data_IF_867412926091
#
_entry.id   IF_867412926091
#
_cell.length_a   1.000
_cell.length_b   1.000
_cell.length_c   1.000
_cell.angle_alpha   90.00
_cell.angle_beta   90.00
_cell.angle_gamma   90.00
#
_symmetry.space_group_name_H-M   'P 1'
#
loop_
_entity.id
_entity.type
_entity.pdbx_description
1 polymer ?
#
# COMPACT_ATOMS: atom_id res chain seq x y z
N UNK A 1 -7.02 3.84 16.44
CA UNK A 1 -6.55 3.35 16.13
C UNK A 1 -4.55 3.33 15.58
N UNK A 2 -3.77 2.59 16.08
CA UNK A 2 -2.52 3.27 15.52
C UNK A 2 -2.36 2.72 13.94
N UNK A 3 -1.15 3.43 13.30
CA UNK A 3 -1.05 3.44 11.95
C UNK A 3 0.26 3.33 11.79
N UNK A 4 0.71 2.15 11.34
CA UNK A 4 2.33 2.04 10.96
C UNK A 4 2.62 2.48 9.50
N UNK A 5 3.43 3.26 8.90
CA UNK A 5 3.78 3.69 7.61
C UNK A 5 5.09 3.68 7.54
N UNK A 6 5.29 2.16 6.60
CA UNK A 6 6.99 2.06 6.71
C UNK A 6 7.30 2.44 5.23
N UNK A 7 8.21 3.67 5.09
CA UNK A 7 8.63 4.29 3.88
C UNK A 7 10.20 4.62 4.12
N UNK A 8 11.42 3.31 5.10
CA UNK A 8 12.12 3.20 5.04
C UNK A 8 13.12 2.72 3.30
N UNK A 9 12.49 2.67 2.37
CA UNK A 9 13.39 2.13 0.80
C UNK A 9 13.89 3.28 0.54
N UNK A 10 14.61 2.77 -0.38
CA UNK A 10 15.30 3.93 -1.23
C UNK A 10 14.40 4.39 -2.37
N UNK A 11 13.65 4.26 -2.77
CA UNK A 11 12.71 4.82 -4.24
C UNK A 11 13.38 4.69 -5.08
N UNK A 12 14.53 3.44 -5.73
CA UNK A 12 15.36 3.42 -6.51
C UNK A 12 14.70 3.29 -7.69
N UNK A 13 13.81 3.32 -8.23
CA UNK A 13 12.97 3.77 -9.74
C UNK A 13 12.91 5.18 -9.46
N UNK A 14 12.85 5.87 -8.77
CA UNK A 14 12.45 7.45 -9.06
C UNK A 14 13.62 7.70 -9.11
N UNK A 15 14.83 7.75 -8.10
CA UNK A 15 16.08 7.78 -8.61
C UNK A 15 17.09 7.60 -9.77
N UNK A 16 16.35 6.50 -10.59
CA UNK A 16 17.00 6.43 -12.20
C UNK A 16 16.51 6.96 -12.79
N UNK A 17 14.87 7.30 -12.80
CA UNK A 17 14.31 8.52 -13.67
C UNK A 17 14.69 9.50 -13.41
N UNK A 18 15.42 10.04 -12.57
CA UNK A 18 16.26 11.45 -12.23
C UNK A 18 15.55 12.51 -10.90
N UNK A 19 14.47 11.63 -10.64
CA UNK A 19 13.61 12.54 -9.16
C UNK A 19 14.77 12.24 -8.32
N UNK A 20 15.02 13.94 -7.51
CA UNK A 20 15.82 13.70 -6.44
C UNK A 20 15.38 14.10 -5.41
N UNK A 21 13.64 14.00 -5.63
CA UNK A 21 12.81 14.06 -3.87
C UNK A 21 12.55 12.55 -3.56
N UNK A 22 12.88 12.67 -2.04
CA UNK A 22 12.09 11.34 -1.65
C UNK A 22 10.35 10.62 -2.36
N UNK A 23 10.85 9.44 -2.55
CA UNK A 23 9.13 9.11 -3.09
C UNK A 23 7.81 9.71 -2.34
N UNK A 24 7.99 9.26 -0.87
CA UNK A 24 6.77 10.27 -0.34
C UNK A 24 6.44 11.44 -0.25
N UNK A 25 7.66 12.61 -0.74
CA UNK A 25 7.18 13.35 -1.18
C UNK A 25 7.21 14.22 -2.85
N UNK A 26 7.32 13.45 -3.29
CA UNK A 26 7.17 13.42 -4.69
C UNK A 26 5.65 14.23 -5.12
N UNK A 27 5.61 15.42 -6.16
CA UNK A 27 3.95 16.02 -6.27
C UNK A 27 3.59 14.65 -7.25
N UNK A 28 1.83 14.61 -6.62
CA UNK A 28 1.09 14.45 -8.20
C UNK A 28 0.22 15.10 -7.93
N UNK A 29 0.34 15.89 -8.90
CA UNK A 29 -0.77 17.07 -9.53
C UNK A 29 -1.47 17.79 -8.43
N UNK A 30 -0.29 18.26 -8.10
CA UNK A 30 -0.07 19.52 -6.60
C UNK A 30 -0.51 18.54 -5.36
N UNK A 31 -0.44 17.58 -4.86
CA UNK A 31 -0.87 16.57 -3.72
C UNK A 31 1.03 16.13 -3.80
N UNK A 32 1.49 15.83 -2.66
CA UNK A 32 3.02 14.62 -2.14
C UNK A 32 1.95 13.65 -2.17
N UNK A 33 2.76 12.49 -2.59
CA UNK A 33 2.14 10.99 -2.62
C UNK A 33 1.68 10.89 -0.69
N UNK A 34 2.49 11.55 0.10
CA UNK A 34 2.23 10.71 1.34
C UNK A 34 0.64 11.70 1.73
N UNK A 35 0.83 12.66 1.53
CA UNK A 35 -0.98 13.39 1.83
C UNK A 35 -2.09 12.56 1.19
N UNK A 36 -1.85 11.93 -0.08
CA UNK A 36 -2.69 10.76 -0.43
C UNK A 36 -3.26 9.59 0.71
N UNK A 37 -2.47 9.24 0.99
CA UNK A 37 -2.47 8.02 2.51
C UNK A 37 -2.71 8.94 3.79
N UNK A 38 -2.33 9.80 3.96
CA UNK A 38 -2.52 10.43 5.30
C UNK A 38 -4.30 10.86 5.56
N UNK A 39 -4.73 11.61 3.82
CA UNK A 39 -6.47 11.48 3.74
C UNK A 39 -6.72 10.44 3.84
N UNK A 40 -6.60 9.18 4.16
CA UNK A 40 -7.14 7.79 4.51
C UNK A 40 -7.70 7.55 5.77
N UNK A 41 -6.70 8.39 6.75
CA UNK A 41 -6.67 7.98 8.15
C UNK A 41 -6.92 9.87 8.86
N UNK A 42 -7.75 9.84 10.55
CA UNK A 42 -8.38 11.09 10.80
C UNK A 42 -7.14 11.34 11.95
N UNK A 43 -7.40 12.55 12.39
CA UNK A 43 -7.13 13.30 13.29
C UNK A 43 -6.78 12.45 14.43
N UNK A 44 -8.19 11.30 15.09
CA UNK A 44 -7.84 10.33 15.91
C UNK A 44 -6.63 9.56 15.81
N UNK A 45 -6.37 9.05 15.13
CA UNK A 45 -5.16 8.31 14.55
C UNK A 45 -3.96 8.50 14.63
N UNK A 46 -3.13 7.20 15.67
CA UNK A 46 -1.51 7.67 15.99
C UNK A 46 -1.05 7.20 14.72
N UNK A 47 -0.34 8.21 14.21
CA UNK A 47 0.67 7.81 13.02
C UNK A 47 2.44 7.84 13.35
N UNK A 48 2.41 6.52 12.58
CA UNK A 48 4.18 6.44 12.59
C UNK A 48 4.75 6.42 11.99
N UNK A 49 5.42 7.03 11.21
CA UNK A 49 6.30 7.23 10.44
C UNK A 49 7.75 6.48 9.88
N UNK A 50 8.06 5.43 9.29
CA UNK A 50 9.70 4.94 9.58
C UNK A 50 9.88 5.31 8.32
N UNK A 51 11.22 5.89 8.19
CA UNK A 51 11.70 6.17 7.06
C UNK A 51 13.12 6.29 7.19
N UNK A 52 13.51 6.19 6.25
CA UNK A 52 14.73 6.12 5.34
C UNK A 52 15.98 7.22 5.98
N UNK A 53 16.74 6.88 7.01
CA UNK A 53 17.60 8.00 7.52
C UNK A 53 18.34 9.10 6.97
N UNK A 54 18.59 8.67 5.41
CA UNK A 54 19.43 9.00 4.42
C UNK A 54 18.56 10.24 3.61
N UNK A 55 17.33 10.05 3.92
CA UNK A 55 16.08 11.06 3.36
C UNK A 55 15.92 12.14 4.32
N UNK A 56 16.29 11.66 5.87
CA UNK A 56 15.62 12.76 6.75
C UNK A 56 17.11 13.80 6.80
N UNK A 57 17.94 13.67 6.55
CA UNK A 57 19.08 13.82 6.70
C UNK A 57 19.65 15.18 5.47
N UNK A 58 18.72 14.80 4.20
CA UNK A 58 18.80 16.10 2.99
C UNK A 58 18.07 17.13 3.18
N UNK A 59 18.86 18.24 3.85
CA UNK A 59 17.97 19.74 4.23
C UNK A 59 17.34 20.12 2.82
N UNK A 60 17.81 19.50 1.46
CA UNK A 60 16.73 20.26 0.29
C UNK A 60 15.29 20.10 0.47
N UNK A 61 15.29 18.74 0.96
CA UNK A 61 13.98 17.69 1.02
C UNK A 61 13.26 18.19 2.19
N UNK A 62 13.83 18.64 3.52
CA UNK A 62 13.54 18.92 4.61
C UNK A 62 11.96 17.79 5.03
N UNK A 63 12.15 16.50 4.65
CA UNK A 63 11.51 15.39 5.01
C UNK A 63 10.26 15.30 6.29
N UNK A 64 11.30 15.73 7.33
CA UNK A 64 11.09 15.87 8.45
C UNK A 64 10.09 16.90 8.70
N UNK A 65 10.33 18.30 8.35
CA UNK A 65 9.29 19.55 8.77
C UNK A 65 8.36 19.20 8.17
N UNK A 66 8.02 18.59 6.81
CA UNK A 66 6.90 18.54 5.95
C UNK A 66 6.06 17.21 6.63
N UNK A 67 6.73 16.08 7.10
CA UNK A 67 6.27 15.23 7.61
C UNK A 67 5.46 15.81 9.25
N UNK A 68 5.78 16.83 9.66
CA UNK A 68 5.54 17.33 10.93
C UNK A 68 4.35 18.34 10.56
N UNK A 69 4.56 19.09 9.35
CA UNK A 69 3.76 19.99 8.90
C UNK A 69 2.32 19.45 8.76
N UNK A 70 2.12 18.23 8.17
CA UNK A 70 0.76 17.80 7.71
C UNK A 70 0.63 16.91 8.96
N UNK A 71 1.35 15.86 9.65
CA UNK A 71 0.94 15.10 11.25
C UNK A 71 1.47 16.08 12.13
N UNK A 72 1.48 16.84 12.86
CA UNK A 72 2.12 17.52 13.91
C UNK A 72 2.03 16.48 15.26
N UNK A 73 1.10 15.71 15.25
CA UNK A 73 1.22 14.51 16.64
C UNK A 73 2.00 13.14 15.84
N UNK A 74 2.59 12.99 15.05
CA UNK A 74 2.41 12.01 14.32
C UNK A 74 4.34 11.32 14.66
N UNK A 75 4.60 10.18 14.99
CA UNK A 75 5.95 9.71 15.14
C UNK A 75 7.07 9.36 14.49
N UNK A 76 8.03 10.06 14.06
CA UNK A 76 8.87 9.84 13.74
C UNK A 76 9.77 8.79 13.69
N UNK A 77 10.26 7.81 13.30
CA UNK A 77 11.16 6.87 13.66
C UNK A 77 12.48 6.97 12.18
N UNK A 78 13.39 6.73 12.56
CA UNK A 78 14.70 6.39 11.16
C UNK A 78 15.45 5.09 11.49
N UNK A 79 15.55 4.68 10.30
CA UNK A 79 16.50 3.62 10.28
C UNK A 79 17.64 3.69 9.12
N UNK A 80 18.91 2.97 9.15
CA UNK A 80 19.42 2.83 7.88
C UNK A 80 18.72 1.97 6.84
N UNK A 81 19.17 2.29 5.88
CA UNK A 81 18.91 1.74 4.16
C UNK A 81 19.12 0.39 4.33
N UNK A 82 17.88 -0.08 4.20
CA UNK A 82 18.06 -1.40 3.67
C UNK A 82 17.31 -2.41 2.55
N UNK A 83 17.09 -3.54 2.74
CA UNK A 83 16.61 -4.50 1.35
C UNK A 83 15.84 -5.02 1.64
N UNK A 84 15.85 -5.37 2.98
CA UNK A 84 14.92 -7.02 3.74
C UNK A 84 13.30 -6.79 3.60
N UNK A 85 12.95 -5.31 2.86
CA UNK A 85 11.36 -5.42 2.87
C UNK A 85 10.45 -4.53 3.94
N UNK A 86 9.24 -4.78 4.04
CA UNK A 86 8.62 -3.86 4.78
C UNK A 86 8.29 -4.38 6.55
N UNK A 87 8.36 -5.42 6.48
CA UNK A 87 8.18 -6.36 7.93
C UNK A 87 9.35 -5.82 8.44
N UNK A 88 10.55 -6.21 8.40
CA UNK A 88 11.69 -5.49 8.83
C UNK A 88 12.10 -4.13 9.07
N UNK A 89 11.16 -3.14 8.18
CA UNK A 89 11.05 -1.64 8.44
C UNK A 89 10.10 -2.00 9.92
N UNK A 90 9.01 -2.76 10.05
CA UNK A 90 7.76 -2.04 10.91
C UNK A 90 8.19 -2.78 12.62
N UNK A 91 9.23 -3.46 12.60
CA UNK A 91 9.71 -3.89 13.26
C UNK A 91 9.85 -3.01 14.66
N UNK A 92 10.99 -1.26 13.83
CA UNK A 92 11.24 -0.18 14.64
C UNK A 92 10.11 0.82 15.30
N UNK A 93 8.63 -0.17 15.07
CA UNK A 93 7.47 0.57 16.12
C UNK A 93 6.78 -0.31 16.93
N UNK A 94 7.79 -1.58 17.51
CA UNK A 94 7.17 -2.80 18.46
C UNK A 94 7.06 -1.64 19.80
N UNK A 95 7.77 -0.90 20.10
CA UNK A 95 7.97 -0.69 21.38
C UNK A 95 6.69 0.71 21.58
N UNK A 96 6.45 1.24 20.32
CA UNK A 96 5.34 2.38 20.11
C UNK A 96 3.79 0.90 20.28
N UNK A 97 3.81 0.17 20.16
CA UNK A 97 2.48 -0.05 19.59
C UNK A 97 2.16 -1.57 20.46
N UNK A 98 0.74 -1.14 21.64
CA UNK A 98 0.41 -1.91 22.41
C UNK A 98 -0.20 -3.66 22.23
N UNK A 99 0.48 -4.11 23.38
CA UNK A 99 0.13 -5.88 22.66
C UNK A 99 -1.59 -5.75 22.11
N UNK A 100 -2.75 -4.88 23.22
CA UNK A 100 -3.98 -4.91 23.16
C UNK A 100 -4.69 -3.77 21.81
N UNK A 101 -3.87 -3.00 20.97
CA UNK A 101 -4.43 -2.02 20.60
C UNK A 101 -4.01 -2.32 19.11
N UNK A 102 -5.46 -2.37 18.06
CA UNK A 102 -5.98 -2.19 16.62
C UNK A 102 -4.48 -0.93 15.85
N UNK A 103 -4.07 -2.48 15.34
CA UNK A 103 -2.82 -1.67 14.36
C UNK A 103 -3.33 -1.97 12.71
N UNK A 104 -2.82 -0.60 12.02
CA UNK A 104 -2.98 -0.50 10.65
C UNK A 104 -1.32 -0.60 10.07
N UNK A 105 -0.85 -0.99 9.51
CA UNK A 105 0.16 -1.31 8.47
C UNK A 105 -0.51 -0.77 7.47
N UNK A 106 0.03 0.59 6.92
CA UNK A 106 -0.34 1.08 5.19
C UNK A 106 1.22 1.75 4.37
N UNK A 107 1.59 1.19 3.60
CA UNK A 107 2.13 1.35 2.34
C UNK A 107 2.03 2.62 2.10
N UNK A 108 3.06 3.75 1.91
CA UNK A 108 2.91 4.98 1.90
C UNK A 108 2.82 5.48 -0.06
N UNK A 109 2.50 4.51 -0.82
CA UNK A 109 2.55 4.39 -2.23
C UNK A 109 0.97 4.24 -3.49
N UNK A 110 0.15 3.53 -2.09
CA UNK A 110 -0.85 3.11 -3.17
C UNK A 110 -2.64 3.38 -2.34
N UNK A 111 -2.70 5.34 -2.38
CA UNK A 111 -3.95 5.89 -1.73
C UNK A 111 -4.89 4.85 -2.82
N UNK A 112 -6.37 4.96 -1.98
CA UNK A 112 -7.44 4.04 -2.32
C UNK A 112 -9.12 4.85 -1.91
N UNK A 113 -10.11 4.96 -2.07
CA UNK A 113 -11.10 5.56 -1.51
C UNK A 113 -12.32 4.16 -1.00
N UNK A 114 -12.23 4.37 0.45
CA UNK A 114 -12.98 3.64 1.55
C UNK A 114 -13.94 4.28 2.51
N UNK A 115 -14.82 3.60 2.48
CA UNK A 115 -16.00 3.71 4.30
C UNK A 115 -15.69 2.97 5.03
N UNK A 116 -14.27 3.99 6.14
CA UNK A 116 -13.87 3.89 7.29
C UNK A 116 -14.98 3.10 8.54
N UNK A 117 -16.10 3.33 8.46
CA UNK A 117 -16.99 3.21 9.80
C UNK A 117 -17.29 2.19 8.85
N UNK A 118 -17.59 1.53 7.53
CA UNK A 118 -18.06 0.01 7.25
C UNK A 118 -17.13 -0.87 7.42
N UNK A 119 -15.72 -0.41 6.89
CA UNK A 119 -14.54 -1.12 7.25
C UNK A 119 -14.53 -1.17 8.50
N UNK A 120 -14.79 -0.45 9.96
CA UNK A 120 -14.77 -1.55 11.29
C UNK A 120 -15.74 -2.24 12.00
N UNK A 121 -16.97 -1.79 11.14
CA UNK A 121 -17.83 -2.46 11.02
C UNK A 121 -17.86 -4.00 10.79
N UNK A 122 -17.25 -3.86 9.35
CA UNK A 122 -16.88 -5.71 9.05
C UNK A 122 -15.85 -6.23 9.85
N UNK A 123 -14.73 -5.69 10.43
CA UNK A 123 -13.89 -6.01 10.92
C UNK A 123 -14.53 -6.58 12.42
N UNK A 124 -15.46 -5.80 13.09
CA UNK A 124 -15.77 -6.47 14.28
C UNK A 124 -17.48 -7.17 14.18
N UNK A 125 -18.22 -7.15 13.28
CA UNK A 125 -19.06 -8.10 12.96
C UNK A 125 -18.86 -9.67 12.59
N UNK A 126 -17.67 -9.80 12.03
CA UNK A 126 -17.24 -10.84 11.59
C UNK A 126 -16.13 -11.59 12.40
N UNK A 127 -15.98 -10.56 13.44
CA UNK A 127 -15.00 -11.07 14.71
C UNK A 127 -13.67 -11.76 13.67
N UNK A 128 -12.99 -10.67 13.14
CA UNK A 128 -11.61 -10.66 12.10
C UNK A 128 -10.80 -10.56 13.19
N UNK A 129 -9.79 -11.51 13.49
CA UNK A 129 -8.21 -11.03 14.06
C UNK A 129 -7.38 -10.17 13.15
N UNK A 130 -7.43 -10.02 11.46
CA UNK A 130 -6.70 -9.45 10.75
C UNK A 130 -7.26 -9.24 9.44
N UNK A 131 -7.42 -8.56 8.82
CA UNK A 131 -7.93 -7.65 7.58
C UNK A 131 -6.82 -7.61 6.66
N UNK A 132 -7.30 -7.48 5.40
CA UNK A 132 -6.74 -7.25 3.78
C UNK A 132 -7.33 -5.96 3.44
N UNK A 133 -6.97 -4.98 3.22
CA UNK A 133 -7.77 -4.28 2.13
C UNK A 133 -7.51 -4.04 0.86
N UNK A 134 -8.51 -4.17 0.03
CA UNK A 134 -8.33 -5.35 -1.13
C UNK A 134 -8.74 -4.53 -2.13
N UNK A 135 -8.86 -4.87 -3.58
CA UNK A 135 -10.00 -4.33 -4.75
C UNK A 135 -9.96 -5.69 -5.59
N UNK A 136 -10.92 -5.45 -6.35
CA UNK A 136 -11.11 -6.04 -7.88
C UNK A 136 -11.28 -5.09 -9.05
N UNK A 137 -11.73 -5.72 -9.79
CA UNK A 137 -12.04 -5.14 -11.19
C UNK A 137 -10.94 -4.05 -11.75
N UNK A 138 -11.35 -3.53 -12.29
CA UNK A 138 -9.92 -2.48 -13.15
C UNK A 138 -10.38 -1.34 -12.53
N UNK A 139 -8.79 -0.93 -12.31
CA UNK A 139 -8.41 -0.14 -11.74
C UNK A 139 -6.96 0.74 -12.44
N UNK A 140 -6.91 2.25 -12.50
CA UNK A 140 -5.51 2.83 -13.96
C UNK A 140 -4.88 2.06 -13.82
N UNK A 141 -3.84 1.64 -12.49
CA UNK A 141 -2.62 0.71 -12.68
C UNK A 141 -2.70 -0.29 -13.11
N UNK A 142 -3.94 -1.25 -13.45
CA UNK A 142 -4.13 -2.82 -14.02
C UNK A 142 -3.79 -2.76 -14.97
N UNK A 143 -3.74 -1.74 -15.99
CA UNK A 143 -3.79 -1.33 -17.25
C UNK A 143 -2.17 -2.02 -17.47
N UNK A 144 -1.56 -1.36 -16.61
CA UNK A 144 0.05 -1.50 -16.74
C UNK A 144 0.76 -2.89 -16.25
N UNK A 145 0.29 -3.19 -14.62
CA UNK A 145 0.79 -3.96 -14.06
C UNK A 145 -0.25 -4.68 -13.18
N UNK A 146 -0.02 -6.04 -13.29
CA UNK A 146 -0.60 -6.84 -12.18
C UNK A 146 0.56 -7.00 -11.27
N UNK A 147 1.60 -6.76 -10.82
CA UNK A 147 3.02 -6.92 -9.67
C UNK A 147 2.35 -6.76 -8.41
N UNK A 148 0.66 -7.10 -7.62
CA UNK A 148 0.46 -6.55 -6.62
C UNK A 148 0.21 -8.08 -5.88
N UNK A 149 -0.01 -8.31 -5.04
CA UNK A 149 -0.09 -9.51 -4.18
C UNK A 149 -1.87 -9.74 -3.85
N UNK A 150 -1.98 -11.37 -4.52
CA UNK A 150 -3.70 -11.78 -4.46
C UNK A 150 -3.66 -12.98 -3.57
N UNK A 151 -5.06 -12.33 -3.47
CA UNK A 151 -5.64 -13.64 -2.24
C UNK A 151 -6.29 -14.35 -3.15
N UNK A 152 -6.38 -15.91 -2.39
CA UNK A 152 -7.87 -16.95 -2.74
C UNK A 152 -8.57 -16.68 -1.41
N UNK A 153 -10.10 -16.35 -1.72
CA UNK A 153 -10.23 -16.45 -0.76
C UNK A 153 -11.54 -16.80 -0.75
N UNK A 154 -12.35 -17.53 0.50
CA UNK A 154 -14.02 -18.07 0.45
C UNK A 154 -14.37 -17.99 1.24
N UNK A 155 -16.05 -17.55 1.49
CA UNK A 155 -16.83 -17.02 2.38
C UNK A 155 -16.38 -16.03 3.24
N UNK A 156 -16.04 -15.14 2.52
CA UNK A 156 -15.65 -13.96 2.80
C UNK A 156 -14.54 -13.62 3.82
N UNK A 157 -13.68 -14.98 3.98
CA UNK A 157 -12.54 -14.96 4.52
C UNK A 157 -11.11 -15.51 3.74
N UNK A 158 -10.09 -15.19 4.12
CA UNK A 158 -8.86 -15.39 3.21
C UNK A 158 -8.51 -16.45 3.03
N UNK A 159 -7.83 -17.44 2.35
CA UNK A 159 -7.31 -18.89 2.65
C UNK A 159 -6.01 -18.61 2.31
N UNK A 160 -5.33 -17.98 1.74
CA UNK A 160 -4.19 -17.66 0.70
C UNK A 160 -3.48 -16.20 0.43
N UNK A 161 -2.60 -15.87 0.38
CA UNK A 161 -2.32 -14.35 -0.16
C UNK A 161 -0.86 -14.71 -0.62
N UNK A 162 -0.81 -14.38 -2.16
CA UNK A 162 0.44 -14.68 -2.68
C UNK A 162 1.15 -13.32 -3.47
N UNK A 163 2.23 -13.22 -2.98
CA UNK A 163 3.34 -12.09 -3.26
C UNK A 163 3.61 -11.58 -4.72
N UNK A 164 2.83 -10.72 -5.43
CA UNK A 164 3.17 -10.50 -6.98
C UNK A 164 3.00 -11.88 -8.33
N UNK A 165 1.96 -12.63 -7.66
CA UNK A 165 1.53 -13.47 -8.50
C UNK A 165 -0.05 -14.06 -8.46
N UNK A 166 -0.47 -14.32 -9.58
CA UNK A 166 -2.17 -14.49 -9.33
C UNK A 166 -2.34 -16.03 -9.08
N UNK A 167 -3.61 -16.06 -9.03
CA UNK A 167 -4.27 -17.67 -8.79
C UNK A 167 -5.08 -18.21 -10.13
N UNK A 168 -4.52 -16.84 -11.01
CA UNK A 168 -5.50 -17.44 -12.26
C UNK A 168 -4.92 -16.54 -13.54
N UNK A 169 -5.71 -16.94 -14.81
CA UNK A 169 -5.33 -16.08 -15.81
C UNK A 169 -5.93 -14.80 -16.03
N UNK A 170 -6.94 -14.24 -14.62
CA UNK A 170 -8.16 -13.34 -14.96
C UNK A 170 -7.50 -12.35 -13.57
N UNK A 171 -6.10 -11.47 -13.07
CA UNK A 171 -6.42 -11.42 -11.94
C UNK A 171 -7.23 -10.59 -11.76
N UNK A 172 -7.96 -9.55 -12.50
CA UNK A 172 -8.75 -8.50 -11.81
C UNK A 172 -9.96 -8.91 -11.10
N UNK A 173 -10.26 -10.37 -11.37
CA UNK A 173 -11.23 -11.02 -10.86
C UNK A 173 -10.77 -11.47 -8.92
N UNK A 174 -9.39 -11.37 -9.14
CA UNK A 174 -8.70 -11.78 -7.95
C UNK A 174 -9.04 -10.68 -6.57
N UNK A 175 -9.36 -10.67 -5.79
CA UNK A 175 -8.51 -9.69 -4.74
C UNK A 175 -7.25 -9.41 -4.57
N UNK A 176 -7.23 -8.10 -5.17
CA UNK A 176 -5.73 -7.56 -4.90
C UNK A 176 -5.48 -6.97 -4.02
N UNK A 177 -4.33 -6.97 -3.47
CA UNK A 177 -4.07 -5.83 -1.78
C UNK A 177 -3.64 -4.68 -2.00
N UNK A 178 -4.54 -3.28 -1.36
CA UNK A 178 -3.84 -2.32 -1.92
C UNK A 178 -2.04 -2.11 -1.07
N UNK A 179 -2.00 -2.44 -0.34
CA UNK A 179 -0.94 -2.56 0.89
C UNK A 179 -1.07 -1.78 2.05
N UNK A 180 -2.37 -2.01 2.59
CA UNK A 180 -3.20 -2.03 3.71
C UNK A 180 -3.38 -3.09 4.40
N UNK A 181 -3.01 -3.13 5.73
CA UNK A 181 -3.01 -4.42 6.59
C UNK A 181 -3.25 -4.28 8.18
N UNK A 182 -4.78 -4.45 8.33
CA UNK A 182 -5.13 -4.37 9.91
C UNK A 182 -4.98 -5.52 10.33
N UNK A 183 -4.40 -5.42 12.07
CA UNK A 183 -3.98 -6.27 13.11
C UNK A 183 -5.10 -6.04 14.21
N UNK A 184 -5.59 -6.99 14.53
CA UNK A 184 -7.13 -6.47 16.18
C UNK A 184 -5.77 -6.12 16.62
N UNK A 185 -4.94 -7.39 16.84
CA UNK A 185 -3.85 -6.73 18.25
C UNK A 185 -2.51 -6.74 17.75
N UNK A 186 -1.99 -5.58 18.68
CA UNK A 186 -0.34 -5.55 18.26
C UNK A 186 0.46 -6.92 19.20
N UNK A 187 0.40 -7.62 19.78
CA UNK A 187 1.05 -8.62 19.93
C UNK A 187 1.06 -9.75 19.18
N UNK A 188 -0.33 -9.99 18.24
CA UNK A 188 -0.44 -10.59 16.78
C UNK A 188 0.35 -10.10 16.22
N UNK A 189 0.54 -9.02 15.66
CA UNK A 189 1.31 -8.10 14.80
C UNK A 189 2.70 -8.71 15.05
N UNK A 190 3.63 -8.57 16.25
CA UNK A 190 4.62 -9.03 16.26
C UNK A 190 5.15 -9.88 16.18
N UNK A 191 4.08 -10.91 16.89
CA UNK A 191 4.10 -12.72 17.11
C UNK A 191 4.60 -13.21 15.34
N UNK A 192 4.01 -12.56 14.40
CA UNK A 192 3.63 -13.12 12.94
C UNK A 192 4.58 -11.87 12.38
N UNK A 193 5.63 -11.03 12.44
CA UNK A 193 6.19 -10.55 11.72
C UNK A 193 7.33 -11.10 11.80
N UNK A 194 8.02 -11.44 13.76
CA UNK A 194 8.81 -12.34 13.67
C UNK A 194 9.21 -13.51 13.57
N UNK A 195 7.91 -14.51 13.27
CA UNK A 195 7.98 -16.05 12.49
C UNK A 195 8.09 -15.80 11.25
N UNK A 196 7.77 -14.69 10.50
CA UNK A 196 7.83 -14.94 9.04
C UNK A 196 9.55 -14.54 8.70
N UNK A 197 10.24 -13.89 9.50
CA UNK A 197 11.82 -13.63 9.11
C UNK A 197 12.27 -14.79 9.89
N UNK A 198 11.75 -15.42 11.08
CA UNK A 198 12.54 -16.89 11.90
C UNK A 198 11.99 -17.82 10.91
N UNK A 199 11.17 -17.80 9.89
CA UNK A 199 11.17 -18.87 8.83
C UNK A 199 11.74 -18.40 7.40
N UNK A 200 12.25 -17.32 7.42
CA UNK A 200 12.57 -16.93 5.73
C UNK A 200 11.26 -16.57 5.01
N UNK A 201 10.65 -16.08 5.50
CA UNK A 201 9.12 -16.04 4.81
C UNK A 201 9.38 -14.85 4.02
N UNK A 202 10.41 -15.32 2.56
CA UNK A 202 10.41 -13.78 2.09
C UNK A 202 9.92 -14.03 0.38
N UNK A 203 9.98 -13.27 -0.35
CA UNK A 203 10.25 -12.68 -1.46
C UNK A 203 11.05 -11.85 -2.40
N UNK A 204 11.92 -12.62 -3.15
CA UNK A 204 13.14 -11.94 -3.39
C UNK A 204 13.87 -11.50 -2.53
N UNK A 205 14.30 -12.06 -1.20
CA UNK A 205 15.17 -11.86 0.20
C UNK A 205 14.16 -10.32 0.74
N UNK A 206 12.83 -9.95 0.33
CA UNK A 206 12.15 -9.12 1.14
C UNK A 206 11.37 -9.52 1.88
N UNK A 207 10.98 -9.25 3.27
CA UNK A 207 9.63 -10.00 4.00
C UNK A 207 8.56 -9.07 3.48
N UNK A 208 7.18 -9.28 2.62
CA UNK A 208 6.11 -8.78 3.07
C UNK A 208 5.14 -8.72 4.06
N UNK A 209 4.23 -8.20 4.18
CA UNK A 209 3.16 -7.91 5.28
C UNK A 209 2.11 -9.04 5.15
N UNK A 210 2.27 -9.02 3.53
CA UNK A 210 1.48 -9.91 3.00
C UNK A 210 1.17 -11.18 2.93
N UNK A 211 2.44 -11.64 3.12
CA UNK A 211 2.94 -12.89 3.28
C UNK A 211 2.72 -13.76 4.71
N UNK A 212 2.79 -12.71 5.68
CA UNK A 212 2.79 -12.69 7.22
C UNK A 212 1.63 -13.07 7.51
N UNK A 213 0.23 -12.72 6.82
CA UNK A 213 -1.17 -13.03 6.71
C UNK A 213 -1.20 -14.61 6.53
N UNK A 214 -0.32 -15.35 5.75
CA UNK A 214 -0.57 -16.60 5.82
C UNK A 214 -0.32 -17.64 7.22
N UNK A 215 0.68 -16.87 7.72
CA UNK A 215 1.05 -17.39 9.06
C UNK A 215 -0.30 -17.40 10.29
N UNK A 216 -0.79 -16.24 10.11
CA UNK A 216 -2.46 -15.85 10.71
C UNK A 216 -3.26 -16.99 9.83
N UNK A 217 -3.58 -17.66 9.48
CA UNK A 217 -4.54 -18.29 8.27
C UNK A 217 -3.90 -19.72 8.74
N UNK A 218 -2.92 -20.24 8.94
CA UNK A 218 -2.05 -21.29 9.22
C UNK A 218 -2.34 -21.59 10.95
N UNK A 219 -1.88 -21.03 11.53
CA UNK A 219 -2.85 -20.72 13.15
C UNK A 219 -4.09 -21.07 13.56
N UNK A 220 -4.79 -20.63 12.14
CA UNK A 220 -6.35 -20.99 12.24
C UNK A 220 -7.23 -19.72 12.73
N UNK A 221 -6.33 -18.57 12.90
CA UNK A 221 -6.83 -16.87 13.08
C UNK A 221 -8.16 -16.63 11.94
N UNK A 222 -8.81 -15.70 12.52
CA UNK A 222 -10.39 -15.56 11.27
C UNK A 222 -9.26 -14.12 10.52
N UNK A 223 -8.66 -14.15 9.13
CA UNK A 223 -8.57 -13.19 8.36
C UNK A 223 -9.32 -13.50 7.41
N UNK A 224 -10.14 -12.08 6.68
CA UNK A 224 -10.73 -11.43 6.18
C UNK A 224 -10.15 -10.51 5.04
N UNK A 225 -11.08 -10.02 4.43
CA UNK A 225 -10.87 -8.82 2.90
C UNK A 225 -11.78 -7.92 3.01
N UNK A 226 -11.57 -6.52 3.01
CA UNK A 226 -12.28 -5.52 2.53
C UNK A 226 -12.12 -4.89 1.53
N UNK A 227 -12.95 -4.93 0.66
CA UNK A 227 -13.02 -4.22 -0.67
C UNK A 227 -13.41 -3.02 -0.70
N UNK A 228 -11.91 -1.81 -0.97
CA UNK A 228 -12.03 -0.76 -1.52
C UNK A 228 -12.41 -0.12 -2.84
N UNK A 229 -13.33 0.62 -3.01
CA UNK A 229 -13.96 1.42 -3.92
C UNK A 229 -13.19 1.72 -5.63
N UNK A 230 -11.83 2.65 -4.75
CA UNK A 230 -10.91 3.15 -6.11
C UNK A 230 -9.59 2.63 -5.24
N UNK A 231 -8.84 2.08 -6.25
CA UNK A 231 -7.19 1.92 -6.35
C UNK A 231 -6.49 2.77 -7.47
N UNK A 232 -5.27 3.47 -6.80
CA UNK A 232 -4.19 3.42 -7.57
C UNK A 232 -2.81 3.65 -6.86
N UNK A 233 -1.57 3.62 -7.67
CA UNK A 233 -0.45 2.97 -7.22
C UNK A 233 0.54 3.86 -7.57
N UNK A 234 1.77 4.54 -6.82
CA UNK A 234 2.66 5.62 -7.17
C UNK A 234 3.99 5.18 -6.95
N UNK A 235 4.52 3.79 -6.85
CA UNK A 235 5.09 2.96 -7.05
C UNK A 235 6.57 3.22 -7.85
N UNK A 236 6.26 3.25 -8.81
CA UNK A 236 7.18 3.97 -10.13
C UNK A 236 6.76 5.17 -10.52
N UNK A 237 7.59 5.72 -11.09
CA UNK A 237 7.79 7.18 -12.39
C UNK A 237 6.67 7.01 -13.48
N UNK A 238 6.13 5.91 -13.88
CA UNK A 238 5.65 5.21 -14.91
C UNK A 238 3.80 4.89 -14.64
N UNK A 239 3.86 4.94 -13.08
CA UNK A 239 2.34 4.67 -12.23
C UNK A 239 1.93 6.30 -12.29
N UNK A 240 2.55 7.21 -11.36
CA UNK A 240 2.16 8.46 -11.54
C UNK A 240 1.83 9.15 -12.52
N UNK A 241 2.93 9.08 -14.09
CA UNK A 241 2.45 9.46 -15.28
C UNK A 241 0.80 8.90 -15.32
N UNK A 242 0.61 7.60 -15.41
CA UNK A 242 -0.05 7.49 -15.60
C UNK A 242 -1.75 7.53 -14.94
N UNK A 243 -1.07 7.66 -13.54
CA UNK A 243 -2.78 8.89 -12.78
C UNK A 243 -2.70 9.87 -13.38
N UNK A 244 -1.90 10.26 -13.42
CA UNK A 244 -1.92 12.19 -14.10
C UNK A 244 -2.46 12.04 -15.12
N UNK A 245 -1.87 10.71 -16.03
CA UNK A 245 -2.94 11.33 -17.97
C UNK A 245 -4.21 10.82 -17.35
N UNK A 246 -5.01 9.98 -16.72
CA UNK A 246 -5.83 9.72 -16.29
C UNK A 246 -7.01 11.05 -15.76
N UNK A 247 -6.42 11.54 -14.78
CA UNK A 247 -6.72 12.81 -14.08
C UNK A 247 -6.72 13.73 -14.78
N UNK A 248 -6.07 14.30 -16.24
CA UNK A 248 -6.80 15.07 -16.67
C UNK A 248 -7.97 14.46 -17.74
N UNK A 249 -7.66 12.96 -18.15
CA UNK A 249 -8.67 12.83 -19.63
C UNK A 249 -10.24 13.00 -18.25
N UNK A 250 -10.25 12.55 -17.55
CA UNK A 250 -11.36 12.55 -16.38
C UNK A 250 -11.65 14.28 -16.02
N UNK A 251 -10.59 14.87 -15.40
CA UNK A 251 -11.33 16.21 -15.55
C UNK A 251 -11.85 17.26 -16.75
N UNK A 252 -11.00 16.96 -17.44
CA UNK A 252 -11.10 18.00 -18.85
C UNK A 252 -11.53 17.27 -20.51
N UNK A 253 -12.10 16.10 -20.62
CA UNK A 253 -12.88 15.24 -21.42
C UNK A 253 -12.35 15.45 -22.50
N UNK A 254 -10.66 15.61 -22.46
CA UNK A 254 -9.56 15.80 -24.01
C UNK A 254 -8.55 14.96 -23.35
N UNK A 255 -8.02 14.49 -24.59
CA UNK A 255 -6.98 13.88 -24.54
C UNK A 255 -5.96 15.13 -25.10
N UNK A 256 -5.04 15.38 -24.53
CA UNK A 256 -4.13 16.84 -24.37
C UNK A 256 -2.56 15.99 -24.94
N UNK A 257 -2.25 14.95 -25.06
CA UNK A 257 -1.14 14.44 -24.91
C UNK A 257 -1.03 12.50 -25.66
N UNK A 258 0.20 12.54 -26.46
CA UNK A 258 0.19 11.07 -26.98
C UNK A 258 -0.07 10.31 -25.96
N UNK A 259 0.39 10.59 -24.25
CA UNK A 259 0.52 9.52 -23.34
C UNK A 259 -0.83 9.24 -23.04
N UNK A 260 -2.30 10.24 -23.20
CA UNK A 260 -3.51 10.52 -22.76
C UNK A 260 -4.08 9.72 -23.89
N UNK A 261 -3.45 9.45 -24.99
CA UNK A 261 -4.13 8.59 -26.00
C UNK A 261 -3.85 6.99 -26.02
N UNK A 262 -2.41 6.89 -25.52
CA UNK A 262 -1.74 5.06 -25.16
C UNK A 262 -2.59 4.78 -24.16
N UNK A 263 -3.17 5.72 -22.72
CA UNK A 263 -3.71 5.02 -22.09
C UNK A 263 -4.95 4.95 -22.40
N UNK A 264 -6.02 5.90 -22.96
CA UNK A 264 -7.09 5.33 -23.78
C UNK A 264 -7.14 3.95 -24.59
N UNK A 265 -6.00 3.98 -25.11
CA UNK A 265 -5.93 3.03 -26.10
C UNK A 265 -5.66 1.56 -25.79
N UNK A 266 -4.98 1.67 -24.17
CA UNK A 266 -4.72 0.60 -23.40
C UNK A 266 -5.91 -0.04 -22.49
N UNK A 267 -6.90 1.13 -22.28
CA UNK A 267 -7.71 0.44 -21.62
C UNK A 267 -9.06 0.20 -22.76
N UNK A 268 -8.87 0.54 -23.39
CA UNK A 268 -10.04 -0.36 -24.65
C UNK A 268 -9.49 -1.38 -25.36
N UNK A 269 -8.07 -1.90 -25.59
CA UNK A 269 -7.69 -2.75 -25.66
C UNK A 269 -7.84 -3.90 -24.50
N UNK A 270 -7.93 -3.48 -23.88
CA UNK A 270 -7.61 -4.71 -22.50
C UNK A 270 -9.16 -5.18 -22.07
N UNK A 271 -9.82 -4.02 -21.88
CA UNK A 271 -11.42 -3.96 -21.38
C UNK A 271 -12.43 -4.62 -22.48
N UNK A 272 -12.38 -4.19 -23.50
CA UNK A 272 -13.28 -4.97 -24.75
C UNK A 272 -12.38 -5.24 -25.80
N UNK A 273 -11.89 -5.73 -25.92
CA UNK A 273 -10.77 -6.48 -26.81
C UNK A 273 -10.82 -5.98 -27.95
N UNK A 274 -10.90 -4.62 -28.32
CA UNK A 274 -11.16 -3.91 -29.73
C UNK A 274 -9.41 -3.89 -29.50
N UNK A 275 -9.30 -4.30 -31.53
CA UNK A 275 -7.62 -3.89 -31.81
C UNK A 275 -8.44 -2.40 -32.25
N UNK A 276 -8.02 -0.90 -31.74
CA UNK A 276 -8.58 0.17 -32.65
C UNK A 276 -7.03 0.35 -33.30
N UNK A 277 -7.25 0.12 -35.10
CA UNK A 277 -6.43 -0.20 -35.79
C UNK A 277 -6.38 1.31 -36.05
#
# INVERSE_FOLDING_TARGET
MKIVIPMAGTGNRFLQAGYVTPKPLIDVNGKRIIEYILDLFTDKDEIIFICNGQHMECLITRMQDTLLELRPDARILTMPNHKKGPVYTVQQAYDYIKDDEEVIICYCDNPYIWNRDDFIQHVTNNNLDGCVLSHTGMHPHTLNSTKMAFMKTENELMLEIKEKECYTDNPMQEHASTGTYYFRRGDQLKKYCDLAIEQDLSYNGEYYVTLVYNLLVQDGLRVGYFDTEFVTVFGTPDEVRNFESWARILRGGQVQSEEDLIQCYRYWKKYHGINIT
#
